data_IF_559775634958
#
_entry.id   IF_559775634958
#
_cell.length_a   1.000
_cell.length_b   1.000
_cell.length_c   1.000
_cell.angle_alpha   90.00
_cell.angle_beta   90.00
_cell.angle_gamma   90.00
#
_symmetry.space_group_name_H-M   'P 1'
#
loop_
_entity.id
_entity.type
_entity.pdbx_description
1 polymer ?
#
# COMPACT_ATOMS: atom_id res chain seq x y z
N UNK A 1 11.50 0.10 0.14
CA UNK A 1 10.00 0.29 1.09
C UNK A 1 10.16 -1.31 1.85
N UNK A 2 9.44 -1.38 2.64
CA UNK A 2 8.88 -2.85 3.07
C UNK A 2 7.41 -2.90 3.55
N UNK A 3 6.76 -4.21 3.61
CA UNK A 3 5.79 -4.05 4.11
C UNK A 3 5.19 -3.81 5.16
N UNK A 4 6.24 -4.18 6.15
CA UNK A 4 5.75 -3.34 7.38
C UNK A 4 5.46 -1.91 7.42
N UNK A 5 6.34 -0.93 6.99
CA UNK A 5 5.93 0.10 6.26
C UNK A 5 4.94 0.34 5.83
N UNK A 6 4.34 -0.03 5.04
CA UNK A 6 3.04 -0.18 4.39
C UNK A 6 1.60 -0.69 5.45
N UNK A 7 1.95 -1.59 6.12
CA UNK A 7 0.96 -2.10 7.08
C UNK A 7 0.84 -1.05 7.81
N UNK A 8 1.91 -0.55 8.65
CA UNK A 8 2.07 0.69 9.93
C UNK A 8 1.04 2.13 8.88
N UNK A 9 1.47 2.17 7.79
CA UNK A 9 0.78 3.35 7.72
C UNK A 9 -0.84 3.19 7.65
N UNK A 10 -1.10 1.80 6.76
CA UNK A 10 -2.75 1.48 7.00
C UNK A 10 -3.22 1.09 8.54
N UNK A 11 -2.22 1.23 9.39
CA UNK A 11 -2.80 1.04 10.52
C UNK A 11 -2.97 2.56 11.14
N UNK A 12 -2.24 3.00 10.63
CA UNK A 12 -2.60 4.59 11.15
C UNK A 12 -3.92 5.48 10.37
N UNK A 13 -3.77 5.05 8.98
CA UNK A 13 -4.75 5.65 7.69
C UNK A 13 -5.60 4.78 7.47
N UNK A 14 -6.81 4.98 7.14
CA UNK A 14 -8.05 3.88 6.59
C UNK A 14 -7.50 3.67 5.01
N UNK A 15 -6.79 4.18 4.75
CA UNK A 15 -6.67 4.33 3.00
C UNK A 15 -5.47 5.12 3.02
N UNK A 16 -4.13 4.36 2.28
CA UNK A 16 -2.93 4.97 1.46
C UNK A 16 -3.15 4.98 -0.06
N UNK A 17 -2.04 5.78 -0.61
CA UNK A 17 -2.02 5.58 -2.70
C UNK A 17 -0.07 4.87 -1.94
N UNK A 18 0.32 3.88 -3.01
CA UNK A 18 1.32 3.36 -3.03
C UNK A 18 1.88 3.87 -4.50
N UNK A 19 2.98 4.53 -4.86
CA UNK A 19 3.41 4.79 -6.32
C UNK A 19 4.28 4.25 -6.41
N UNK A 20 4.33 3.65 -7.72
CA UNK A 20 5.46 2.34 -7.87
C UNK A 20 6.76 3.15 -8.90
N UNK A 21 7.95 2.40 -9.27
CA UNK A 21 8.73 2.89 -10.27
C UNK A 21 8.32 3.11 -12.14
N UNK A 22 7.14 2.80 -12.05
CA UNK A 22 6.54 3.01 -13.39
C UNK A 22 5.79 3.93 -13.09
N UNK A 23 5.77 4.91 -11.86
CA UNK A 23 4.32 6.30 -11.83
C UNK A 23 3.28 5.68 -11.61
N UNK A 24 2.62 4.23 -11.44
CA UNK A 24 1.15 3.95 -10.96
C UNK A 24 1.02 4.51 -9.68
N UNK A 25 -0.08 4.56 -9.37
CA UNK A 25 -0.81 4.96 -8.37
C UNK A 25 -2.11 3.72 -7.98
N UNK A 26 -1.50 3.60 -6.84
CA UNK A 26 -2.72 2.01 -6.36
C UNK A 26 -2.80 2.52 -5.09
N UNK A 27 -4.39 2.90 -4.95
CA UNK A 27 -4.85 2.93 -4.24
C UNK A 27 -5.19 1.63 -3.17
N UNK A 28 -4.49 1.94 -1.65
CA UNK A 28 -4.84 0.52 -0.90
C UNK A 28 -5.28 0.68 0.63
N UNK A 29 -6.41 0.11 0.76
CA UNK A 29 -7.25 0.00 1.80
C UNK A 29 -7.08 -1.07 2.88
N UNK A 30 -6.94 -2.31 2.35
CA UNK A 30 -6.61 -3.90 3.20
C UNK A 30 -5.91 -4.06 2.40
N UNK A 31 -4.56 -5.15 3.00
CA UNK A 31 -3.97 -6.54 2.16
C UNK A 31 -3.98 -7.23 3.11
N UNK A 32 -3.60 -8.76 2.81
CA UNK A 32 -3.60 -10.16 3.14
C UNK A 32 -2.21 -9.47 3.89
N UNK A 33 -2.30 -10.18 5.24
CA UNK A 33 -0.93 -10.49 5.98
C UNK A 33 -0.91 -12.03 5.45
N UNK A 34 0.32 -12.18 4.74
CA UNK A 34 1.35 -13.12 4.64
C UNK A 34 2.58 -13.10 4.58
N UNK A 35 3.05 -14.30 4.12
CA UNK A 35 5.05 -14.38 4.55
C UNK A 35 6.03 -13.86 3.29
N UNK A 36 4.93 -13.67 2.42
CA UNK A 36 5.57 -13.39 0.86
C UNK A 36 5.83 -12.19 0.95
N UNK A 37 7.47 -12.13 1.23
CA UNK A 37 8.30 -10.60 1.01
C UNK A 37 8.60 -9.99 0.06
N UNK A 38 8.23 -10.86 -1.44
CA UNK A 38 8.13 -9.72 -2.76
C UNK A 38 7.09 -8.82 -2.76
N UNK A 39 5.68 -9.67 -2.68
CA UNK A 39 4.64 -9.05 -3.16
C UNK A 39 3.79 -8.74 -2.09
N UNK A 40 3.15 -7.44 -2.01
CA UNK A 40 1.90 -7.38 -1.28
C UNK A 40 0.77 -7.46 -1.82
N UNK A 41 0.13 -8.16 -0.92
CA UNK A 41 -1.22 -8.64 -1.99
C UNK A 41 -2.59 -7.51 -0.96
N UNK A 42 -2.53 -7.16 -2.26
CA UNK A 42 -3.93 -6.01 -1.59
C UNK A 42 -5.41 -6.31 -1.77
N UNK A 43 -6.49 -6.42 -1.00
CA UNK A 43 -7.60 -7.06 -1.26
C UNK A 43 -8.82 -5.88 -0.90
N UNK A 44 -8.48 -4.84 -0.99
CA UNK A 44 -9.63 -3.63 -0.71
C UNK A 44 -8.43 -2.40 -1.96
N UNK A 45 -9.15 -1.60 -2.88
CA UNK A 45 -10.44 -1.82 -3.37
C UNK A 45 -10.61 -3.27 -4.34
N UNK A 46 -9.21 -3.48 -4.55
CA UNK A 46 -9.73 -4.64 -5.55
C UNK A 46 -8.51 -5.61 -5.40
N UNK A 47 -8.94 -7.23 -5.41
CA UNK A 47 -8.11 -8.18 -5.56
C UNK A 47 -6.80 -7.66 -6.67
N UNK A 48 -5.43 -7.70 -6.19
CA UNK A 48 -4.36 -7.49 -7.04
C UNK A 48 -2.97 -7.80 -6.03
N UNK A 49 -1.64 -8.17 -6.90
CA UNK A 49 -0.31 -8.05 -6.05
C UNK A 49 0.05 -6.95 -6.55
N UNK A 50 1.26 -6.08 -5.55
CA UNK A 50 1.64 -5.35 -6.13
C UNK A 50 3.42 -5.84 -5.82
N UNK A 51 4.55 -5.53 -6.56
CA UNK A 51 5.84 -6.15 -6.07
C UNK A 51 6.41 -5.16 -5.24
N UNK A 52 6.93 -5.31 -4.21
CA UNK A 52 7.35 -4.97 -3.07
C UNK A 52 8.87 -3.41 -3.49
N UNK A 53 9.87 -3.94 -4.74
CA UNK A 53 11.06 -2.96 -5.33
C UNK A 53 10.57 -2.94 -6.20
N UNK A 54 8.98 -2.81 -6.49
CA UNK A 54 8.37 -1.67 -7.29
C UNK A 54 8.05 -0.11 -6.89
N UNK A 55 7.44 -0.30 -5.17
CA UNK A 55 7.24 0.63 -4.56
C UNK A 55 8.34 1.82 -4.12
N UNK A 56 8.04 2.83 -4.82
CA UNK A 56 9.16 4.12 -4.61
C UNK A 56 8.79 4.77 -3.32
N UNK A 57 7.29 5.34 -3.38
CA UNK A 57 6.31 6.28 -2.27
C UNK A 57 5.27 5.53 -1.89
N UNK A 58 4.56 6.31 -0.54
CA UNK A 58 3.57 5.59 0.20
C UNK A 58 3.28 7.28 0.84
N UNK A 59 1.57 7.65 0.14
CA UNK A 59 0.90 8.82 0.43
C UNK A 59 -0.64 8.53 0.85
N UNK A 60 -0.13 9.33 2.31
CA UNK A 60 -1.30 9.12 3.52
C UNK A 60 -2.34 9.97 2.87
N UNK A 61 -3.39 9.80 2.61
CA UNK A 61 -4.44 10.35 2.64
C UNK A 61 -5.05 11.11 3.66
N UNK A 62 -4.70 12.56 4.17
CA UNK A 62 -4.92 12.88 4.73
C UNK A 62 -6.66 13.11 5.17
N UNK A 63 -7.61 12.36 5.14
CA UNK A 63 -8.82 12.99 4.99
C UNK A 63 -9.64 13.21 6.07
N UNK A 64 -9.19 13.78 7.39
CA UNK A 64 -9.15 14.37 8.70
C UNK A 64 -8.84 16.23 8.82
N UNK A 65 -8.24 16.70 7.64
CA UNK A 65 -7.96 18.11 7.53
C UNK A 65 -8.80 18.84 7.35
N UNK A 66 -10.74 18.39 7.00
CA UNK A 66 -11.32 19.68 6.58
C UNK A 66 -12.00 20.43 8.08
#
# INVERSE_FOLDING_TARGET
>A
MNKNHIKEALSKNSEIIIETVEHERITVKAIEDNDDSQYLHVTEPKDQQVEIDKITDIQVNNFDQL
#
